data_IF_277463862373
#
_entry.id   IF_277463862373
#
_cell.length_a   1.000
_cell.length_b   1.000
_cell.length_c   1.000
_cell.angle_alpha   90.00
_cell.angle_beta   90.00
_cell.angle_gamma   90.00
#
_symmetry.space_group_name_H-M   'P 1'
#
loop_
_entity.id
_entity.type
_entity.pdbx_description
1 polymer ?
#
# COMPACT_ATOMS: atom_id res chain seq x y z
N UNK A 1 -1.21 -9.55 1.37
CA UNK A 1 0.32 -8.72 1.51
C UNK A 1 1.27 -9.93 1.11
N UNK A 2 1.98 -10.95 2.47
CA UNK A 2 2.82 -11.75 2.28
C UNK A 2 3.19 -12.85 1.13
N UNK A 3 2.11 -13.29 0.87
CA UNK A 3 1.83 -14.58 -0.07
C UNK A 3 1.96 -13.71 -1.71
N UNK A 4 1.55 -12.57 -1.94
CA UNK A 4 2.31 -11.90 -2.85
C UNK A 4 3.27 -11.35 -3.37
N UNK A 5 3.68 -11.09 -1.86
CA UNK A 5 5.60 -11.05 -2.49
C UNK A 5 5.97 -12.07 -2.38
N UNK A 6 6.03 -13.27 -1.87
CA UNK A 6 6.54 -14.30 -2.44
C UNK A 6 6.26 -14.64 -3.30
N UNK A 7 4.66 -14.59 -4.07
CA UNK A 7 4.73 -14.81 -5.18
C UNK A 7 5.31 -14.23 -6.29
N UNK A 8 5.93 -12.25 -6.21
CA UNK A 8 6.23 -11.89 -7.18
C UNK A 8 7.74 -12.11 -6.80
N UNK A 9 8.22 -12.33 -5.85
CA UNK A 9 9.88 -13.14 -5.87
C UNK A 9 10.23 -14.38 -6.18
N UNK A 10 9.28 -15.53 -6.28
CA UNK A 10 9.45 -16.72 -7.13
C UNK A 10 9.34 -16.30 -8.46
N UNK A 11 8.62 -15.19 -9.03
CA UNK A 11 8.58 -15.39 -10.31
C UNK A 11 9.73 -14.33 -10.35
N UNK A 12 10.19 -13.46 -10.17
CA UNK A 12 11.37 -12.72 -10.62
C UNK A 12 12.59 -13.24 -10.75
N UNK A 13 13.02 -14.40 -9.59
CA UNK A 13 14.27 -15.05 -9.27
C UNK A 13 13.69 -16.59 -10.72
N UNK A 14 13.05 -16.60 -11.27
CA UNK A 14 12.73 -17.85 -12.27
C UNK A 14 12.67 -19.23 -11.22
N UNK A 15 12.15 -18.74 -9.93
CA UNK A 15 12.01 -20.00 -9.43
C UNK A 15 10.80 -20.66 -9.63
N UNK A 16 9.79 -20.29 -9.88
CA UNK A 16 7.72 -20.76 -10.51
C UNK A 16 7.93 -19.86 -11.91
N UNK A 17 7.54 -20.93 -13.07
CA UNK A 17 7.01 -20.18 -14.04
C UNK A 17 5.77 -19.12 -14.37
N UNK A 18 6.40 -17.72 -14.52
CA UNK A 18 5.55 -16.46 -14.30
C UNK A 18 3.87 -16.66 -14.61
N UNK A 19 3.58 -17.54 -15.65
CA UNK A 19 1.97 -16.75 -15.72
C UNK A 19 1.34 -18.62 -14.60
N UNK A 20 2.17 -19.05 -13.94
CA UNK A 20 1.45 -20.19 -13.19
C UNK A 20 1.97 -20.48 -11.82
N UNK A 21 1.78 -19.12 -10.98
CA UNK A 21 2.14 -19.04 -9.79
C UNK A 21 0.59 -18.94 -9.36
N UNK A 22 0.63 -19.95 -8.01
CA UNK A 22 -0.97 -19.56 -7.89
C UNK A 22 -0.87 -19.51 -6.01
N UNK A 23 -1.93 -18.95 -5.51
CA UNK A 23 -1.66 -18.61 -4.24
C UNK A 23 -3.16 -18.85 -3.57
N UNK A 24 -3.76 -19.35 -2.31
CA UNK A 24 -4.86 -19.42 -1.80
C UNK A 24 -5.94 -18.50 -1.50
N UNK A 25 -5.58 -17.45 -1.78
CA UNK A 25 -6.45 -16.31 -2.01
C UNK A 25 -7.38 -15.71 -3.47
N UNK A 26 -6.81 -16.53 -4.86
CA UNK A 26 -6.69 -16.05 -5.95
C UNK A 26 -7.67 -17.37 -7.01
N UNK A 27 -8.58 -17.89 -6.44
CA UNK A 27 -8.98 -19.68 -6.16
C UNK A 27 -9.20 -20.77 -6.26
N UNK A 28 -8.39 -21.72 -7.00
CA UNK A 28 -8.14 -23.20 -6.40
C UNK A 28 -7.32 -23.34 -4.95
N UNK A 29 -7.30 -23.99 -4.50
CA UNK A 29 -5.84 -24.38 -3.59
C UNK A 29 -4.98 -24.68 -4.01
N UNK A 30 -3.37 -24.08 -3.96
CA UNK A 30 -2.78 -24.16 -4.63
C UNK A 30 -2.32 -26.07 -4.02
N UNK A 31 -1.90 -26.70 -5.16
CA UNK A 31 -1.40 -28.38 -4.86
C UNK A 31 0.07 -28.75 -5.28
N UNK A 32 0.33 -29.65 -4.94
CA UNK A 32 1.83 -30.53 -5.16
C UNK A 32 1.85 -31.68 -4.82
N UNK A 33 1.61 -32.53 -5.80
CA UNK A 33 1.23 -34.09 -5.47
C UNK A 33 -0.60 -33.95 -5.08
N UNK A 34 -0.70 -34.76 -3.71
CA UNK A 34 -1.92 -34.60 -3.22
C UNK A 34 -1.91 -33.80 -2.49
N UNK A 35 -1.07 -32.77 -1.96
CA UNK A 35 -1.13 -32.20 -0.38
C UNK A 35 -1.29 -30.61 -1.21
N UNK A 36 -1.89 -29.75 -0.43
CA UNK A 36 -2.08 -28.26 -0.39
C UNK A 36 -1.40 -27.68 0.12
N UNK A 37 -1.18 -25.94 -0.17
CA UNK A 37 -0.27 -25.62 0.24
C UNK A 37 -0.92 -24.16 0.14
N UNK A 38 -0.27 -22.77 0.79
CA UNK A 38 -0.82 -22.00 0.69
C UNK A 38 -0.39 -20.69 -0.93
N UNK A 39 0.77 -21.56 -1.40
CA UNK A 39 0.79 -21.03 -2.62
C UNK A 39 2.38 -22.65 -3.36
N UNK A 40 1.78 -22.45 -4.35
CA UNK A 40 2.15 -23.32 -5.59
C UNK A 40 3.14 -22.77 -6.85
N UNK A 41 3.79 -23.54 -7.27
CA UNK A 41 4.20 -22.90 -8.62
C UNK A 41 4.88 -23.96 -9.64
N UNK A 42 4.99 -24.19 -11.21
CA UNK A 42 5.65 -25.18 -11.78
C UNK A 42 7.33 -24.17 -11.71
N UNK A 43 8.24 -25.55 -11.54
CA UNK A 43 9.82 -24.73 -11.96
C UNK A 43 10.02 -25.56 -12.37
N UNK A 44 11.07 -24.96 -13.38
CA UNK A 44 12.25 -25.31 -14.47
C UNK A 44 13.71 -25.59 -13.67
N UNK A 45 13.77 -24.68 -12.64
CA UNK A 45 14.75 -25.01 -12.37
C UNK A 45 15.85 -26.48 -12.33
N UNK A 46 17.44 -26.32 -12.62
CA UNK A 46 17.53 -28.19 -13.04
C UNK A 46 17.36 -29.06 -11.83
N UNK A 47 17.34 -28.55 -10.56
CA UNK A 47 17.69 -29.91 -9.54
C UNK A 47 15.81 -30.18 -9.40
N UNK A 48 15.32 -29.63 -9.96
CA UNK A 48 13.89 -29.37 -9.67
C UNK A 48 13.05 -30.40 -11.01
N UNK A 49 13.80 -30.67 -12.15
CA UNK A 49 13.32 -31.33 -13.31
C UNK A 49 13.16 -32.77 -13.27
N UNK A 50 12.28 -32.73 -13.13
CA UNK A 50 11.14 -34.40 -12.70
C UNK A 50 12.14 -35.70 -14.18
N UNK A 51 11.62 -36.77 -14.02
CA UNK A 51 12.99 -37.64 -14.79
C UNK A 51 12.07 -37.73 -16.07
N UNK A 52 12.28 -37.27 -17.74
CA UNK A 52 12.06 -37.19 -18.76
C UNK A 52 12.86 -38.70 -19.67
N UNK A 53 11.62 -39.31 -20.56
CA UNK A 53 12.31 -39.59 -21.71
C UNK A 53 12.79 -39.25 -22.73
N UNK A 54 13.96 -39.87 -23.26
CA UNK A 54 14.98 -39.00 -24.51
C UNK A 54 14.26 -38.68 -25.19
N UNK A 55 14.46 -37.61 -25.76
CA UNK A 55 13.65 -36.46 -26.85
C UNK A 55 12.40 -36.04 -26.22
N UNK A 56 12.21 -36.04 -24.83
CA UNK A 56 10.86 -35.44 -24.47
C UNK A 56 10.93 -33.92 -24.01
N UNK A 57 9.67 -32.70 -23.92
CA UNK A 57 9.61 -31.85 -22.80
C UNK A 57 10.17 -31.81 -21.64
N UNK A 58 10.97 -30.63 -20.82
CA UNK A 58 11.42 -31.22 -19.42
C UNK A 58 10.02 -30.94 -18.71
N UNK A 59 9.80 -32.33 -17.85
CA UNK A 59 8.85 -32.06 -17.04
C UNK A 59 9.11 -31.42 -15.56
N UNK A 60 8.45 -30.06 -15.76
CA UNK A 60 8.78 -29.53 -14.44
C UNK A 60 8.67 -30.08 -13.09
N UNK A 61 9.04 -29.83 -11.59
CA UNK A 61 9.28 -30.15 -10.44
C UNK A 61 7.93 -28.51 -9.97
N UNK A 62 8.21 -28.70 -9.14
CA UNK A 62 7.08 -27.48 -7.83
C UNK A 62 8.21 -26.83 -7.15
N UNK A 63 7.61 -25.23 -6.87
CA UNK A 63 8.07 -24.92 -6.03
C UNK A 63 6.64 -24.39 -4.95
N UNK A 64 6.91 -24.89 -3.53
CA UNK A 64 5.61 -24.71 -2.91
C UNK A 64 6.07 -23.79 -1.67
N UNK A 65 5.27 -22.61 -1.01
CA UNK A 65 5.42 -22.21 0.39
C UNK A 65 3.84 -22.15 0.86
N UNK A 66 4.25 -22.77 2.71
CA UNK A 66 2.99 -22.42 3.50
C UNK A 66 3.95 -20.78 4.08
N UNK A 67 2.55 -20.44 4.99
CA UNK A 67 3.24 -18.70 5.41
C UNK A 67 2.60 -18.99 6.62
N UNK A 68 3.17 -18.57 7.77
CA UNK A 68 2.80 -18.41 9.56
C UNK A 68 3.07 -17.48 9.50
N UNK A 69 2.39 -16.05 9.88
CA UNK A 69 2.28 -14.83 10.29
C UNK A 69 2.07 -14.77 11.66
N UNK A 70 1.46 -15.80 12.11
CA UNK A 70 0.64 -15.39 13.77
C UNK A 70 1.83 -15.70 14.95
N UNK A 71 3.09 -15.68 14.64
CA UNK A 71 4.17 -15.65 16.00
C UNK A 71 5.29 -16.50 15.40
N UNK A 72 5.76 -17.10 16.53
CA UNK A 72 7.52 -17.31 16.11
C UNK A 72 6.99 -18.68 15.85
N UNK A 73 7.50 -19.39 15.17
CA UNK A 73 7.70 -21.16 14.83
C UNK A 73 8.39 -21.61 15.58
N UNK A 74 7.63 -22.75 16.17
CA UNK A 74 8.58 -23.10 17.29
C UNK A 74 9.21 -25.02 16.75
N UNK A 75 9.96 -25.72 17.35
CA UNK A 75 10.30 -27.13 17.17
C UNK A 75 9.07 -27.88 16.84
N UNK A 76 7.95 -28.20 17.59
CA UNK A 76 7.09 -28.83 17.24
C UNK A 76 6.69 -28.63 16.21
N UNK A 77 6.07 -27.24 15.85
CA UNK A 77 5.55 -26.57 14.59
C UNK A 77 6.09 -27.10 13.21
N UNK A 78 7.30 -26.75 13.60
CA UNK A 78 8.85 -27.05 12.38
C UNK A 78 8.39 -28.52 11.70
N UNK A 79 8.76 -29.43 12.72
CA UNK A 79 8.28 -30.84 12.78
C UNK A 79 6.81 -31.17 12.36
N UNK A 80 5.47 -30.61 12.24
CA UNK A 80 4.41 -30.55 11.72
C UNK A 80 4.82 -30.76 9.96
N UNK A 81 5.65 -29.25 9.97
CA UNK A 81 5.72 -29.12 8.56
C UNK A 81 6.57 -29.52 7.80
N UNK A 82 7.51 -30.42 8.27
CA UNK A 82 8.68 -31.04 7.52
C UNK A 82 8.00 -32.66 7.34
N UNK A 83 6.70 -33.00 8.39
CA UNK A 83 6.00 -34.37 8.08
C UNK A 83 5.10 -33.77 6.87
N UNK A 84 4.71 -32.76 6.53
CA UNK A 84 4.27 -32.77 5.24
C UNK A 84 4.80 -32.66 4.15
N UNK A 85 6.25 -32.51 4.08
CA UNK A 85 7.37 -32.39 3.47
C UNK A 85 7.54 -33.60 2.77
N UNK A 86 7.49 -34.52 4.13
CA UNK A 86 8.46 -35.68 3.59
C UNK A 86 7.27 -36.87 3.08
N UNK A 87 5.81 -36.02 3.43
CA UNK A 87 4.92 -36.94 2.95
C UNK A 87 4.64 -36.51 1.36
N UNK A 88 5.08 -35.34 0.86
CA UNK A 88 4.67 -35.01 -0.66
C UNK A 88 5.45 -35.80 -0.86
N UNK A 89 6.97 -35.95 -0.72
CA UNK A 89 7.92 -36.25 -1.24
C UNK A 89 8.08 -38.03 -1.47
N UNK A 90 7.66 -38.88 -0.42
CA UNK A 90 6.87 -40.04 -0.84
C UNK A 90 6.37 -41.06 -1.79
N UNK A 91 5.29 -39.68 -2.41
CA UNK A 91 4.48 -40.45 -3.89
C UNK A 91 5.56 -40.19 -5.01
N UNK A 92 5.71 -41.66 -5.36
CA UNK A 92 6.65 -42.07 -6.47
C UNK A 92 5.92 -41.50 -7.80
N UNK A 93 5.27 -41.04 -8.14
CA UNK A 93 4.24 -40.21 -9.49
C UNK A 93 4.95 -38.93 -9.23
N UNK A 94 5.23 -38.33 -7.67
CA UNK A 94 5.25 -37.00 -7.54
C UNK A 94 6.63 -36.08 -8.26
N UNK A 95 6.81 -35.00 -8.84
CA UNK A 95 7.82 -34.51 -9.65
C UNK A 95 8.95 -34.04 -8.37
N UNK A 96 10.32 -33.51 -8.15
CA UNK A 96 10.94 -33.06 -6.83
C UNK A 96 10.00 -31.42 -6.95
N UNK A 97 10.31 -31.75 -5.53
CA UNK A 97 9.57 -30.32 -5.22
C UNK A 97 10.58 -29.72 -4.09
N UNK A 98 10.36 -28.47 -4.01
CA UNK A 98 10.92 -27.62 -3.10
C UNK A 98 10.44 -27.02 -2.63
N UNK A 99 10.34 -27.27 -1.14
CA UNK A 99 9.51 -26.45 -0.16
C UNK A 99 10.32 -25.15 0.75
N UNK A 100 9.02 -24.40 0.88
CA UNK A 100 9.68 -22.86 2.29
C UNK A 100 8.36 -23.41 3.13
N UNK A 101 9.10 -22.75 4.04
CA UNK A 101 8.12 -21.94 5.13
C UNK A 101 8.38 -20.69 5.56
N UNK A 102 7.72 -19.57 4.91
CA UNK A 102 7.55 -18.33 5.65
C UNK A 102 6.78 -17.74 7.07
N UNK A 103 7.76 -18.01 8.15
CA UNK A 103 6.54 -16.95 9.32
C UNK A 103 7.61 -15.86 9.80
N UNK A 104 7.24 -15.04 10.89
CA UNK A 104 7.67 -13.84 11.16
C UNK A 104 8.80 -13.98 12.23
N UNK A 105 9.01 -15.44 12.42
CA UNK A 105 10.14 -15.89 13.12
C UNK A 105 10.47 -17.12 13.33
N UNK A 106 11.42 -17.52 13.61
CA UNK A 106 11.73 -18.81 14.30
C UNK A 106 12.70 -19.36 15.32
N UNK A 107 12.47 -19.98 15.64
CA UNK A 107 13.15 -20.62 17.40
C UNK A 107 14.51 -21.05 16.80
N UNK A 108 15.46 -20.83 16.88
CA UNK A 108 16.89 -21.92 16.70
C UNK A 108 17.09 -23.25 15.99
N UNK A 109 16.36 -23.88 17.24
CA UNK A 109 15.93 -25.30 16.75
C UNK A 109 14.64 -25.62 15.20
N UNK A 110 14.01 -24.69 15.46
CA UNK A 110 12.35 -24.84 14.33
C UNK A 110 13.42 -24.25 12.73
N UNK A 111 14.49 -23.69 12.94
CA UNK A 111 15.25 -23.39 11.67
C UNK A 111 16.11 -24.52 11.29
N UNK A 112 17.32 -25.21 12.13
CA UNK A 112 17.56 -26.08 11.92
C UNK A 112 17.06 -27.51 11.90
N UNK A 113 15.73 -27.92 12.02
CA UNK A 113 14.96 -28.86 11.80
C UNK A 113 14.55 -28.87 10.16
N UNK A 114 13.96 -27.44 9.94
CA UNK A 114 13.40 -27.50 8.58
C UNK A 114 14.68 -26.85 7.30
N UNK A 115 15.76 -27.02 7.60
CA UNK A 115 17.20 -26.67 7.16
C UNK A 115 17.73 -28.15 6.69
N UNK A 116 17.56 -28.77 7.75
CA UNK A 116 18.11 -30.39 7.69
C UNK A 116 17.47 -31.29 6.88
N UNK A 117 16.33 -30.98 6.55
CA UNK A 117 14.95 -31.56 5.49
C UNK A 117 15.05 -31.19 4.34
N UNK A 118 16.12 -30.25 3.78
CA UNK A 118 16.11 -29.83 2.99
C UNK A 118 15.33 -28.86 2.14
N UNK A 119 14.41 -28.18 3.22
CA UNK A 119 13.36 -27.02 3.43
C UNK A 119 14.03 -25.73 3.41
N UNK A 120 13.61 -24.72 2.87
CA UNK A 120 13.43 -23.01 2.96
C UNK A 120 13.32 -22.78 4.24
N UNK A 121 13.76 -22.22 5.18
CA UNK A 121 12.83 -21.08 6.34
C UNK A 121 13.25 -19.92 6.16
N UNK A 122 12.09 -19.03 5.44
CA UNK A 122 12.43 -18.03 5.54
C UNK A 122 11.80 -17.40 6.57
N UNK A 123 12.29 -15.18 6.86
CA UNK A 123 11.66 -14.72 7.07
C UNK A 123 11.07 -13.61 6.50
N UNK A 124 10.34 -12.77 6.30
CA UNK A 124 9.69 -11.53 5.85
C UNK A 124 11.19 -10.78 5.75
N UNK A 125 12.18 -10.89 6.22
CA UNK A 125 13.46 -10.28 6.70
C UNK A 125 14.24 -10.71 5.64
N UNK A 126 14.35 -12.14 5.59
CA UNK A 126 15.20 -12.82 4.44
C UNK A 126 14.62 -12.96 3.16
N UNK A 127 13.64 -12.34 3.09
CA UNK A 127 12.84 -12.27 1.95
C UNK A 127 13.12 -10.82 1.27
N UNK A 128 12.96 -9.73 1.80
CA UNK A 128 13.13 -8.67 1.33
C UNK A 128 14.31 -7.59 1.71
N UNK A 129 15.03 -8.33 2.53
CA UNK A 129 15.96 -7.65 3.09
C UNK A 129 15.74 -7.07 4.34
N UNK A 130 16.91 -6.98 5.36
CA UNK A 130 16.45 -6.67 6.99
C UNK A 130 16.49 -4.95 7.02
N UNK A 131 16.35 -4.10 6.12
CA UNK A 131 15.74 -2.71 6.39
C UNK A 131 14.53 -2.58 6.10
N UNK A 132 14.30 -3.64 4.99
CA UNK A 132 12.63 -3.32 4.38
C UNK A 132 11.61 -3.95 5.19
N UNK A 133 11.92 -5.42 6.03
CA UNK A 133 11.40 -5.79 6.63
C UNK A 133 10.94 -5.57 7.87
N UNK A 134 12.33 -4.81 8.58
CA UNK A 134 11.97 -3.67 9.61
C UNK A 134 11.26 -2.16 9.30
N UNK A 135 11.31 -1.78 7.98
CA UNK A 135 10.22 -0.91 7.56
C UNK A 135 8.52 -1.69 8.11
N UNK A 136 8.43 -2.67 7.57
CA UNK A 136 7.55 -3.05 7.15
C UNK A 136 6.65 -4.04 8.30
N UNK A 137 7.69 -4.68 9.50
CA UNK A 137 7.37 -4.48 10.63
C UNK A 137 7.08 -3.74 11.31
N UNK A 138 7.79 -2.25 11.39
CA UNK A 138 7.38 -0.69 12.04
C UNK A 138 6.00 -0.72 11.67
N UNK A 139 5.94 -0.86 10.57
CA UNK A 139 4.50 -0.13 9.58
C UNK A 139 3.25 -0.94 10.40
N UNK A 140 3.48 -2.43 10.45
CA UNK A 140 2.74 -3.13 11.33
C UNK A 140 2.22 -3.06 12.13
N UNK A 141 3.72 -2.83 12.84
CA UNK A 141 3.32 -2.35 14.16
C UNK A 141 2.96 -1.01 14.79
N UNK A 142 3.33 0.35 14.00
CA UNK A 142 2.52 1.35 14.06
C UNK A 142 0.78 1.20 13.58
N UNK A 143 0.58 0.25 12.28
CA UNK A 143 -0.34 0.35 12.20
C UNK A 143 -1.50 -0.87 13.19
N UNK A 144 -0.98 -1.42 13.83
CA UNK A 144 -1.33 -2.79 15.20
C UNK A 144 -1.49 -1.28 15.94
N UNK A 145 -0.86 -0.75 16.06
CA UNK A 145 -0.72 0.44 17.41
C UNK A 145 -2.01 1.44 16.99
N UNK A 146 -2.83 1.05 16.62
CA UNK A 146 -4.01 2.06 16.31
C UNK A 146 -4.75 1.89 17.68
N UNK A 147 -3.77 2.52 18.41
CA UNK A 147 -5.02 2.84 19.98
C UNK A 147 -4.38 4.32 20.40
N UNK A 148 -4.02 4.69 20.00
CA UNK A 148 -2.34 5.71 20.69
C UNK A 148 -1.31 6.49 20.05
N UNK A 149 -1.78 7.74 19.64
CA UNK A 149 -0.53 8.24 18.96
C UNK A 149 0.69 7.95 18.36
N UNK A 150 0.90 8.06 17.17
CA UNK A 150 1.69 7.23 16.14
C UNK A 150 2.47 8.79 15.66
N UNK A 151 3.69 8.80 16.64
CA UNK A 151 4.31 10.37 16.71
C UNK A 151 5.10 10.71 15.48
N UNK A 152 5.65 11.91 15.85
CA UNK A 152 6.57 12.53 15.25
C UNK A 152 6.79 12.25 13.76
N UNK A 153 6.45 12.89 12.20
CA UNK A 153 6.67 13.24 11.16
C UNK A 153 8.17 12.58 10.48
N UNK A 154 9.03 12.82 11.32
CA UNK A 154 10.58 11.86 10.91
C UNK A 154 10.26 10.36 11.27
N UNK A 155 9.30 9.51 11.60
CA UNK A 155 8.69 8.79 11.50
C UNK A 155 8.05 7.98 10.48
N UNK A 156 6.94 8.93 10.14
CA UNK A 156 6.82 8.98 8.74
C UNK A 156 7.49 8.88 7.60
N UNK A 157 8.44 9.33 7.42
CA UNK A 157 9.40 9.67 6.51
C UNK A 157 10.71 8.23 6.64
N UNK A 158 10.97 8.04 7.63
CA UNK A 158 11.48 6.59 7.66
C UNK A 158 10.79 5.29 7.28
N UNK A 159 9.28 5.63 7.52
CA UNK A 159 8.71 4.80 7.08
C UNK A 159 8.63 4.52 5.18
N UNK A 160 8.20 5.65 4.49
CA UNK A 160 8.15 5.77 3.26
C UNK A 160 9.83 5.51 2.98
N UNK A 161 10.77 6.18 3.58
CA UNK A 161 11.89 5.36 2.48
C UNK A 161 12.51 3.79 2.67
N UNK A 162 11.97 3.38 3.84
CA UNK A 162 12.07 1.84 3.85
C UNK A 162 10.95 1.14 2.66
N UNK A 163 10.01 1.26 2.50
CA UNK A 163 8.72 1.13 2.26
C UNK A 163 9.14 1.53 0.54
N UNK A 164 9.67 2.25 -0.12
CA UNK A 164 9.76 2.57 -1.37
C UNK A 164 10.53 1.37 -2.00
N UNK A 165 11.56 1.00 -1.30
CA UNK A 165 12.45 0.01 -1.57
C UNK A 165 12.06 -1.50 -1.91
N UNK A 166 10.35 -1.42 -1.80
CA UNK A 166 9.55 -2.73 -1.77
C UNK A 166 8.79 -2.58 -2.90
N UNK A 167 9.04 -2.66 -4.34
CA UNK A 167 8.24 -3.29 -5.50
C UNK A 167 7.06 -3.81 -5.10
N UNK A 168 5.78 -3.54 -5.66
CA UNK A 168 4.49 -4.62 -5.62
C UNK A 168 3.36 -4.12 -4.58
N UNK A 169 3.98 -3.68 -3.69
CA UNK A 169 2.79 -3.21 -2.51
C UNK A 169 2.68 -1.78 -2.32
N UNK A 170 2.89 -1.02 -3.96
CA UNK A 170 3.29 0.54 -3.75
C UNK A 170 1.51 1.06 -3.27
N UNK A 171 0.44 0.76 -4.34
CA UNK A 171 -0.62 1.58 -4.23
C UNK A 171 -1.34 1.32 -2.70
N UNK A 172 -1.85 0.04 -2.29
CA UNK A 172 -2.48 0.26 -0.90
C UNK A 172 -2.13 1.24 -0.05
N UNK A 173 -0.26 0.72 0.59
CA UNK A 173 0.50 1.24 1.42
C UNK A 173 0.54 2.72 1.11
N UNK A 174 0.69 2.99 -0.07
CA UNK A 174 1.14 4.89 -0.80
C UNK A 174 -0.46 5.10 0.18
N UNK A 175 -1.47 4.68 -0.14
CA UNK A 175 -2.80 5.12 0.30
C UNK A 175 -2.57 5.39 1.99
N UNK A 176 -2.46 4.38 2.65
CA UNK A 176 -2.27 4.22 3.91
C UNK A 176 -1.17 5.64 4.26
N UNK A 177 -0.11 5.56 4.19
CA UNK A 177 0.37 6.25 4.61
C UNK A 177 0.30 7.71 4.13
N UNK A 178 -0.88 8.33 2.88
CA UNK A 178 -1.18 9.01 2.84
C UNK A 178 -2.44 9.83 3.76
N UNK A 179 -3.09 9.10 4.12
CA UNK A 179 -4.17 9.36 5.05
C UNK A 179 -3.50 9.47 6.71
N UNK A 180 -2.14 9.05 7.01
CA UNK A 180 -1.92 9.60 7.96
C UNK A 180 -0.98 10.87 7.81
N UNK A 181 -0.34 11.16 6.41
CA UNK A 181 -0.38 12.51 6.35
C UNK A 181 -1.12 13.49 6.36
N UNK A 182 -2.34 13.40 6.09
CA UNK A 182 -3.47 14.26 5.97
C UNK A 182 -3.89 14.08 7.78
N UNK A 183 -3.77 13.41 8.65
CA UNK A 183 -4.25 12.99 9.76
C UNK A 183 -3.60 14.20 10.69
N UNK A 184 -2.10 14.20 10.61
CA UNK A 184 -0.95 14.98 11.28
C UNK A 184 -1.16 16.27 10.64
N UNK A 185 -1.32 16.63 9.30
CA UNK A 185 -1.82 17.64 8.85
C UNK A 185 -3.41 18.40 9.34
N UNK A 186 -4.19 17.35 9.14
CA UNK A 186 -5.43 17.93 10.23
C UNK A 186 -5.17 18.16 11.63
N UNK A 187 -4.60 17.77 12.56
CA UNK A 187 -3.84 17.37 14.21
C UNK A 187 -3.23 18.96 13.99
N UNK A 188 -2.47 19.78 12.76
CA UNK A 188 -1.79 20.64 12.87
C UNK A 188 -2.82 21.97 12.62
N UNK A 189 -3.45 21.69 11.44
CA UNK A 189 -4.61 22.93 10.58
C UNK A 189 -5.94 23.32 12.23
N UNK A 190 -6.15 22.09 12.70
CA UNK A 190 -7.70 22.24 12.99
C UNK A 190 -7.18 22.72 14.92
N UNK A 191 -7.95 23.41 15.73
CA UNK A 191 -7.57 24.25 16.62
C UNK A 191 -8.33 23.09 17.98
N UNK A 192 -7.30 22.24 18.36
CA UNK A 192 -6.80 21.13 19.44
C UNK A 192 -8.16 20.43 18.81
N UNK A 193 -7.71 19.29 17.74
CA UNK A 193 -9.07 18.26 17.57
C UNK A 193 -8.61 16.96 18.00
N UNK A 194 -9.44 16.55 18.03
CA UNK A 194 -9.31 15.07 18.33
C UNK A 194 -9.44 14.22 17.14
N UNK A 195 -8.76 13.39 16.75
CA UNK A 195 -8.80 12.68 15.29
C UNK A 195 -8.31 11.42 15.49
N UNK A 196 -9.23 10.35 14.84
CA UNK A 196 -9.70 9.17 14.23
C UNK A 196 -9.58 9.00 13.00
N UNK A 197 -8.57 8.00 12.69
CA UNK A 197 -8.09 7.46 11.52
C UNK A 197 -8.75 5.92 10.87
N UNK A 198 -9.45 5.80 10.21
CA UNK A 198 -10.36 4.76 9.35
C UNK A 198 -11.47 4.38 10.08
N UNK A 199 -12.33 5.65 10.69
CA UNK A 199 -13.13 5.36 11.35
C UNK A 199 -14.22 4.46 10.27
N UNK A 200 -15.08 3.50 10.59
CA UNK A 200 -16.32 2.35 10.17
C UNK A 200 -17.11 2.78 10.81
N UNK A 201 -18.23 4.00 10.09
CA UNK A 201 -19.19 4.34 10.38
C UNK A 201 -20.60 3.36 9.91
N UNK A 202 -21.68 3.79 10.77
CA UNK A 202 -22.73 3.11 9.97
C UNK A 202 -23.93 3.77 9.83
N UNK A 203 -24.52 4.04 8.52
CA UNK A 203 -25.94 4.60 8.69
C UNK A 203 -26.99 4.06 8.80
N UNK A 204 -28.32 4.37 8.42
CA UNK A 204 -29.54 3.57 8.66
C UNK A 204 -29.62 2.34 7.88
N UNK A 205 -30.30 1.45 8.22
CA UNK A 205 -30.30 0.42 7.20
C UNK A 205 -28.95 -0.68 6.73
N UNK A 206 -28.01 -0.97 7.50
CA UNK A 206 -26.80 -1.83 7.66
C UNK A 206 -25.61 -1.02 6.40
N UNK A 207 -25.93 -0.19 5.91
CA UNK A 207 -24.98 0.70 5.23
C UNK A 207 -23.36 1.41 6.15
N UNK A 208 -22.75 0.65 5.55
CA UNK A 208 -21.34 1.18 5.95
C UNK A 208 -20.57 2.15 5.48
N UNK A 209 -19.97 3.23 5.83
CA UNK A 209 -18.60 4.05 5.38
C UNK A 209 -17.16 3.59 6.32
N UNK A 210 -16.46 4.13 5.65
CA UNK A 210 -15.14 4.34 6.23
C UNK A 210 -14.96 5.85 6.30
N UNK A 211 -14.44 6.25 7.43
CA UNK A 211 -14.07 7.68 6.90
C UNK A 211 -12.38 7.88 7.39
N UNK A 212 -11.68 8.34 6.54
CA UNK A 212 -10.08 8.11 6.33
C UNK A 212 -9.59 8.58 7.24
N UNK A 213 -10.04 10.16 7.70
CA UNK A 213 -9.53 10.93 8.92
C UNK A 213 -10.58 11.65 9.00
N UNK A 214 -11.19 11.45 10.56
CA UNK A 214 -12.23 11.85 11.32
C UNK A 214 -11.56 12.76 12.20
N UNK A 215 -12.61 14.15 12.34
CA UNK A 215 -11.81 15.35 13.06
C UNK A 215 -12.73 15.62 14.10
N UNK A 216 -12.84 16.07 15.27
CA UNK A 216 -13.56 16.78 16.07
C UNK A 216 -13.09 17.78 16.60
N UNK A 217 -13.30 18.96 16.15
CA UNK A 217 -13.06 20.00 16.82
C UNK A 217 -13.98 20.71 18.12
N UNK A 218 -13.73 20.13 19.18
CA UNK A 218 -14.37 20.34 20.07
C UNK A 218 -16.13 20.11 20.38
N UNK A 219 -16.71 21.23 20.58
CA UNK A 219 -17.91 20.69 20.46
C UNK A 219 -18.92 21.99 19.58
N UNK A 220 -18.03 22.09 17.93
CA UNK A 220 -18.34 22.81 17.61
C UNK A 220 -18.60 22.73 16.01
N UNK A 221 -17.21 21.62 15.56
CA UNK A 221 -17.54 20.96 14.26
C UNK A 221 -16.54 19.71 14.16
N UNK A 222 -17.49 19.18 13.06
CA UNK A 222 -16.61 17.30 12.70
C UNK A 222 -16.48 17.81 11.35
N UNK A 223 -14.91 17.16 10.77
CA UNK A 223 -14.51 17.18 9.50
C UNK A 223 -14.48 15.65 9.12
N UNK A 224 -14.90 15.54 7.53
CA UNK A 224 -14.93 13.86 7.22
C UNK A 224 -14.27 14.10 6.52
N UNK A 225 -12.73 14.00 6.47
CA UNK A 225 -12.02 13.85 5.60
C UNK A 225 -11.80 12.36 4.56
N UNK A 226 -12.03 12.22 3.21
CA UNK A 226 -11.88 11.35 1.90
C UNK A 226 -10.17 11.53 1.55
N UNK A 227 -9.17 10.45 1.83
CA UNK A 227 -7.72 10.57 1.22
C UNK A 227 -7.62 9.68 0.08
N UNK A 228 -6.98 10.30 -1.12
CA UNK A 228 -6.71 10.02 -2.08
C UNK A 228 -5.30 10.36 -2.43
N UNK A 229 -4.49 9.35 -2.23
CA UNK A 229 -2.48 8.99 -2.36
C UNK A 229 -2.78 8.94 -3.43
N UNK A 230 -1.88 9.56 -4.71
CA UNK A 230 -1.87 8.83 -6.26
C UNK A 230 -0.55 8.98 -6.11
N UNK A 231 -0.06 8.54 -7.35
CA UNK A 231 1.22 9.02 -7.84
C UNK A 231 1.64 10.25 -8.29
N UNK A 232 2.26 11.13 -8.50
CA UNK A 232 2.14 12.71 -8.73
C UNK A 232 1.79 12.96 -9.93
N UNK A 233 1.58 12.41 -10.89
CA UNK A 233 1.08 12.73 -12.22
C UNK A 233 -0.28 12.06 -12.27
N UNK A 234 -0.96 11.32 -11.34
CA UNK A 234 -2.45 11.25 -11.34
C UNK A 234 -3.38 11.79 -10.92
N UNK A 235 -4.40 11.59 -11.45
CA UNK A 235 -5.45 12.39 -11.34
C UNK A 235 -6.79 11.01 -10.59
N UNK A 236 -7.33 12.11 -9.59
CA UNK A 236 -8.61 11.51 -8.95
C UNK A 236 -9.86 11.02 -9.82
N UNK A 237 -10.26 9.97 -10.31
CA UNK A 237 -10.98 9.33 -10.80
C UNK A 237 -12.23 9.97 -10.56
N UNK A 238 -13.19 10.56 -12.23
CA UNK A 238 -14.60 10.70 -11.55
C UNK A 238 -15.88 10.09 -10.89
N UNK A 239 -15.32 8.56 -11.34
CA UNK A 239 -16.39 7.91 -10.67
C UNK A 239 -16.12 7.20 -9.36
N UNK A 240 -14.65 7.71 -8.24
CA UNK A 240 -14.75 7.79 -7.46
C UNK A 240 -15.20 9.05 -6.28
N UNK A 241 -15.34 9.98 -7.32
CA UNK A 241 -16.03 11.65 -6.49
C UNK A 241 -17.56 11.34 -7.12
N UNK A 242 -17.57 10.64 -8.30
CA UNK A 242 -19.46 10.30 -7.79
C UNK A 242 -19.81 9.71 -6.86
N UNK A 243 -18.93 8.40 -6.81
CA UNK A 243 -19.55 7.96 -5.49
C UNK A 243 -19.54 8.29 -3.93
N UNK A 244 -18.38 8.99 -3.74
CA UNK A 244 -18.02 9.55 -2.70
C UNK A 244 -19.03 10.31 -2.63
N UNK A 245 -19.56 11.79 -3.05
CA UNK A 245 -20.73 12.24 -3.18
C UNK A 245 -21.78 11.68 -3.13
N UNK A 246 -22.40 10.95 -3.69
CA UNK A 246 -23.48 9.88 -4.04
C UNK A 246 -23.97 9.04 -3.34
N UNK A 247 -22.97 8.11 -2.47
CA UNK A 247 -22.87 6.91 -1.72
C UNK A 247 -22.22 7.07 -0.30
N UNK A 248 -21.44 7.85 -0.11
CA UNK A 248 -20.35 8.01 1.45
C UNK A 248 -21.55 9.12 2.01
N UNK A 249 -20.95 10.72 1.60
CA UNK A 249 -21.61 11.43 2.18
C UNK A 249 -23.02 11.16 2.57
N UNK A 250 -23.97 10.39 1.90
CA UNK A 250 -25.22 10.26 2.63
C UNK A 250 -24.91 9.25 4.02
N UNK A 251 -24.17 8.47 4.38
CA UNK A 251 -24.03 7.63 5.05
C UNK A 251 -23.08 8.05 6.39
N UNK A 252 -22.44 8.79 6.21
CA UNK A 252 -21.69 9.66 7.11
C UNK A 252 -22.65 10.81 7.61
N UNK A 253 -23.34 11.55 6.61
CA UNK A 253 -24.47 12.34 7.28
C UNK A 253 -25.04 11.65 8.00
N UNK A 254 -25.68 10.50 7.86
CA UNK A 254 -26.71 10.06 8.59
C UNK A 254 -25.88 9.60 9.96
N UNK A 255 -24.99 8.71 9.98
CA UNK A 255 -24.46 8.56 10.81
C UNK A 255 -23.99 9.63 12.02
N UNK A 256 -23.69 11.03 11.56
CA UNK A 256 -23.33 12.67 12.36
C UNK A 256 -24.77 12.99 12.84
N UNK A 257 -26.22 12.55 12.24
CA UNK A 257 -27.43 12.73 12.63
C UNK A 257 -27.97 12.06 14.07
N UNK A 258 -27.38 10.69 14.08
CA UNK A 258 -27.95 10.14 14.93
C UNK A 258 -26.86 10.02 16.34
N UNK A 259 -25.80 10.12 15.78
CA UNK A 259 -24.60 10.47 16.97
C UNK A 259 -25.15 11.22 18.16
N UNK A 260 -24.99 10.77 19.67
CA UNK A 260 -25.24 11.94 20.60
C UNK A 260 -24.66 12.99 20.39
N UNK A 261 -25.01 14.35 20.50
CA UNK A 261 -23.64 15.82 20.26
C UNK A 261 -23.36 16.11 19.26
N UNK A 262 -23.19 15.04 17.85
CA UNK A 262 -22.60 15.11 16.73
C UNK A 262 -23.88 15.97 15.59
N UNK A 263 -25.17 15.75 15.90
CA UNK A 263 -26.34 16.61 15.23
C UNK A 263 -26.15 17.49 15.16
N UNK A 264 -25.93 18.33 16.09
CA UNK A 264 -25.99 19.67 16.28
C UNK A 264 -24.91 20.77 15.56
N UNK A 265 -23.70 19.99 15.67
CA UNK A 265 -22.53 20.39 14.95
C UNK A 265 -22.21 20.54 13.64
N UNK A 266 -21.49 21.98 12.85
CA UNK A 266 -20.96 21.84 11.94
C UNK A 266 -20.72 20.61 11.16
N UNK A 267 -20.89 20.96 9.96
CA UNK A 267 -20.15 19.52 9.13
C UNK A 267 -19.70 19.73 7.84
N UNK A 268 -18.32 19.34 7.93
CA UNK A 268 -17.87 19.54 6.87
C UNK A 268 -17.21 18.05 6.11
N UNK A 269 -17.76 17.95 4.54
CA UNK A 269 -16.84 16.87 3.93
C UNK A 269 -15.91 17.35 3.19
N UNK A 270 -14.42 16.64 3.30
CA UNK A 270 -13.79 17.20 2.39
C UNK A 270 -13.11 15.93 1.55
N UNK A 271 -12.62 16.30 0.05
CA UNK A 271 -11.88 15.53 -0.43
C UNK A 271 -10.69 15.82 -0.36
N UNK A 272 -9.67 15.21 0.11
CA UNK A 272 -7.70 15.07 0.19
C UNK A 272 -7.08 14.62 -0.92
N UNK A 273 -6.04 15.15 -1.65
CA UNK A 273 -5.35 14.83 -2.63
C UNK A 273 -4.15 15.09 -2.72
N UNK A 274 -3.21 14.50 -3.28
CA UNK A 274 -1.73 14.76 -3.87
C UNK A 274 -2.25 14.75 -5.21
N UNK A 275 -3.18 14.45 -5.93
CA UNK A 275 -3.66 14.70 -7.34
C UNK A 275 -4.38 15.69 -8.10
N UNK A 276 -4.63 15.52 -8.70
CA UNK A 276 -5.27 17.00 -9.71
C UNK A 276 -6.67 16.02 -9.85
N UNK A 277 -8.02 16.93 -9.48
CA UNK A 277 -8.88 16.74 -9.57
C UNK A 277 -9.85 17.21 -10.73
N UNK A 278 -10.51 16.72 -11.58
CA UNK A 278 -11.10 16.97 -12.93
C UNK A 278 -11.95 18.40 -13.11
N UNK A 279 -12.44 19.09 -13.96
CA UNK A 279 -12.94 20.27 -14.11
C UNK A 279 -14.38 20.22 -13.74
N UNK A 280 -14.70 18.82 -14.19
CA UNK A 280 -15.94 18.22 -14.45
C UNK A 280 -16.51 17.71 -13.16
N UNK A 281 -15.18 17.03 -12.21
CA UNK A 281 -15.51 16.28 -10.71
C UNK A 281 -15.94 17.56 -9.81
N UNK A 282 -14.83 19.00 -10.02
CA UNK A 282 -15.11 19.68 -9.44
C UNK A 282 -16.63 20.33 -9.50
N UNK A 283 -16.87 20.53 -10.81
CA UNK A 283 -18.26 21.13 -10.79
C UNK A 283 -19.30 20.53 -10.05
N UNK A 284 -18.86 19.17 -10.26
CA UNK A 284 -19.91 18.62 -9.36
C UNK A 284 -19.58 18.60 -8.21
N UNK A 285 -18.69 18.56 -7.16
CA UNK A 285 -18.98 18.77 -6.22
C UNK A 285 -19.51 20.55 -5.92
N UNK A 286 -18.79 21.27 -6.39
CA UNK A 286 -19.73 22.39 -6.30
C UNK A 286 -21.02 22.54 -6.61
N UNK A 287 -22.00 21.92 -7.17
CA UNK A 287 -22.90 21.45 -7.69
C UNK A 287 -24.23 21.22 -6.75
N UNK A 288 -23.38 19.94 -5.94
CA UNK A 288 -23.59 19.10 -4.73
C UNK A 288 -23.50 20.11 -3.32
N UNK A 289 -22.82 21.01 -3.28
CA UNK A 289 -22.77 21.63 -1.88
C UNK A 289 -23.49 22.86 -1.98
N UNK A 290 -24.08 23.55 -3.04
CA UNK A 290 -25.01 25.08 -3.07
C UNK A 290 -25.69 23.94 -3.34
N UNK A 291 -26.36 22.49 -3.19
CA UNK A 291 -27.94 21.82 -2.96
C UNK A 291 -28.61 21.73 -1.46
N UNK A 292 -27.06 22.41 -0.37
CA UNK A 292 -27.74 22.03 1.03
C UNK A 292 -26.61 23.42 1.65
N UNK A 293 -27.51 23.67 2.19
CA UNK A 293 -27.43 24.46 3.47
C UNK A 293 -27.21 23.76 4.95
N UNK A 294 -27.45 22.46 4.91
CA UNK A 294 -27.21 21.58 5.98
C UNK A 294 -25.30 20.95 6.89
N UNK A 295 -24.59 21.14 5.52
CA UNK A 295 -23.59 20.90 5.84
C UNK A 295 -22.70 21.20 4.56
N UNK A 296 -21.23 21.27 4.69
CA UNK A 296 -20.37 22.01 3.05
C UNK A 296 -19.24 20.94 3.02
N UNK A 297 -19.17 21.17 1.80
CA UNK A 297 -18.52 19.90 0.88
C UNK A 297 -17.20 20.45 -0.04
N UNK A 298 -15.85 20.05 0.58
CA UNK A 298 -14.85 21.40 0.14
C UNK A 298 -13.90 19.67 -0.57
N UNK A 299 -12.96 20.37 -1.13
CA UNK A 299 -12.10 19.66 -1.36
C UNK A 299 -10.39 20.47 -1.50
N UNK A 300 -9.36 19.72 -1.01
CA UNK A 300 -7.79 20.06 -1.10
C UNK A 300 -6.80 19.27 -2.26
N UNK A 301 -6.21 19.63 -3.29
CA UNK A 301 -5.29 19.39 -4.39
C UNK A 301 -4.24 19.81 -3.89
N UNK A 302 -2.94 19.10 -4.33
CA UNK A 302 -1.93 18.54 -3.96
C UNK A 302 -1.00 20.39 -3.62
N UNK A 303 -1.59 21.03 -4.12
CA UNK A 303 -1.07 22.09 -4.07
C UNK A 303 -1.63 23.14 -2.76
N UNK A 304 -3.03 22.84 -2.28
CA UNK A 304 -3.20 23.09 -1.37
C UNK A 304 -2.67 22.79 0.02
N UNK A 305 -2.99 21.14 0.12
CA UNK A 305 -2.13 20.60 0.63
C UNK A 305 -0.85 20.74 1.51
N UNK A 306 -0.18 21.59 0.17
CA UNK A 306 1.52 22.09 0.50
C UNK A 306 1.43 23.24 1.08
N UNK A 307 0.10 23.72 0.78
CA UNK A 307 0.27 25.27 1.68
C UNK A 307 0.03 25.52 3.00
N UNK A 308 -1.13 24.38 3.27
CA UNK A 308 -1.36 23.82 4.60
C UNK A 308 -0.22 23.22 5.55
N UNK A 309 0.34 22.72 4.77
CA UNK A 309 1.49 22.50 5.63
C UNK A 309 2.85 23.26 5.92
N UNK A 310 2.43 24.70 5.06
CA UNK A 310 3.32 25.15 5.35
C UNK A 310 2.87 26.42 6.33
N UNK A 311 1.88 26.56 6.22
CA UNK A 311 1.20 27.49 7.27
C UNK A 311 0.91 26.81 8.97
N UNK A 312 1.73 25.67 8.57
CA UNK A 312 1.77 24.89 10.43
C UNK A 312 3.16 25.07 10.69
N UNK A 313 3.68 25.64 9.49
CA UNK A 313 5.48 25.53 10.50
C UNK A 313 5.91 24.28 10.08
N UNK A 314 5.64 22.97 9.97
CA UNK A 314 6.36 22.32 10.17
C UNK A 314 6.82 21.45 8.67
N UNK A 315 8.27 21.72 8.61
CA UNK A 315 9.37 21.56 8.02
C UNK A 315 9.83 19.96 7.68
N UNK A 316 9.67 19.37 9.12
CA UNK A 316 9.65 17.98 8.70
C UNK A 316 8.33 17.36 7.79
N UNK A 317 6.89 17.81 8.18
CA UNK A 317 6.33 17.33 7.29
C UNK A 317 6.17 17.51 6.22
N UNK A 318 6.81 18.73 5.84
CA UNK A 318 6.96 19.53 4.34
C UNK A 318 7.53 18.87 3.71
N UNK A 319 9.06 18.51 4.36
CA UNK A 319 9.96 17.25 3.50
C UNK A 319 9.23 15.92 2.94
N UNK A 320 8.72 15.73 4.31
CA UNK A 320 8.29 14.03 3.72
C UNK A 320 6.91 14.23 2.44
N UNK A 321 6.26 15.17 2.96
CA UNK A 321 5.28 15.66 2.06
C UNK A 321 5.60 15.59 -0.12
N UNK A 322 6.84 16.52 0.41
CA UNK A 322 7.61 17.04 -1.03
C UNK A 322 8.46 15.68 -1.83
N UNK A 323 9.04 15.00 -0.68
CA UNK A 323 9.71 13.66 -1.26
C UNK A 323 9.04 12.73 -1.49
N UNK A 324 8.09 12.19 -0.84
CA UNK A 324 6.76 11.16 -1.40
C UNK A 324 5.75 11.42 -2.38
N UNK A 325 5.02 12.41 -2.04
CA UNK A 325 3.65 12.59 -2.86
C UNK A 325 4.10 14.20 -4.02
N UNK A 326 5.11 14.91 -3.98
CA UNK A 326 5.01 15.96 -4.58
C UNK A 326 6.24 16.02 -5.63
N UNK A 327 7.36 14.95 -5.23
CA UNK A 327 8.31 15.47 -6.42
C UNK A 327 8.90 13.71 -6.73
N UNK A 328 8.40 13.21 -7.66
CA UNK A 328 8.62 12.12 -8.22
C UNK A 328 9.54 12.31 -9.47
N UNK A 329 10.68 11.90 -9.74
CA UNK A 329 11.64 11.88 -10.87
C UNK A 329 11.07 12.07 -12.28
N UNK A 330 9.94 11.11 -12.44
CA UNK A 330 8.83 11.11 -13.88
C UNK A 330 8.26 12.74 -13.94
N UNK A 331 7.54 13.54 -13.04
CA UNK A 331 7.24 14.81 -12.50
C UNK A 331 8.12 15.97 -13.48
N UNK A 332 9.41 15.62 -12.64
CA UNK A 332 10.41 16.47 -13.17
C UNK A 332 11.13 16.03 -14.45
N UNK A 333 10.73 15.57 -15.22
CA UNK A 333 11.36 14.86 -16.64
C UNK A 333 10.09 15.21 -17.16
N UNK A 334 8.81 15.61 -16.63
CA UNK A 334 7.61 15.96 -17.75
C UNK A 334 7.93 17.43 -17.86
N UNK A 335 8.09 18.27 -16.76
CA UNK A 335 8.35 19.72 -16.12
C UNK A 335 9.14 20.44 -17.52
N UNK A 336 10.38 19.16 -17.32
CA UNK A 336 11.66 19.60 -18.89
C UNK A 336 11.51 19.09 -20.20
N UNK A 337 10.07 18.80 -20.64
CA UNK A 337 9.80 18.75 -21.60
C UNK A 337 8.66 19.77 -22.32
N UNK A 338 8.04 20.45 -21.02
CA UNK A 338 7.21 21.67 -21.56
C UNK A 338 7.11 22.94 -21.62
N UNK A 339 8.66 22.90 -21.26
CA UNK A 339 9.55 24.59 -21.05
C UNK A 339 9.58 25.19 -21.71
N UNK A 340 9.34 25.67 -23.51
CA UNK A 340 9.62 25.91 -24.76
C UNK A 340 11.52 26.91 -24.60
N UNK A 341 12.09 26.44 -24.80
CA UNK A 341 13.25 26.67 -25.51
C UNK A 341 13.05 28.31 -25.89
N UNK A 342 13.36 29.24 -25.53
CA UNK A 342 13.60 30.72 -26.31
C UNK A 342 14.67 30.88 -26.70
N UNK A 343 14.74 30.79 -27.91
CA UNK A 343 15.64 30.89 -28.52
C UNK A 343 16.09 32.41 -29.12
N UNK A 344 16.96 33.02 -28.20
CA UNK A 344 16.80 35.08 -28.76
C UNK A 344 18.10 34.85 -29.49
N UNK A 345 18.10 34.27 -30.72
CA UNK A 345 19.43 34.52 -31.62
C UNK A 345 19.09 35.79 -32.42
N UNK A 346 20.08 37.02 -32.05
CA UNK A 346 19.81 38.11 -32.76
C UNK A 346 21.33 38.31 -32.99
N UNK A 347 21.69 37.94 -34.28
CA UNK A 347 22.84 38.35 -35.55
C UNK A 347 23.20 39.16 -35.44
N UNK A 348 23.98 39.99 -34.65
CA UNK A 348 24.50 41.45 -35.65
C UNK A 348 25.71 41.21 -35.65
N UNK A 349 26.00 40.68 -37.17
CA UNK A 349 27.28 40.79 -38.02
C UNK A 349 27.65 41.60 -38.41
N UNK A 350 28.18 43.21 -38.50
CA UNK A 350 29.42 44.36 -39.45
C UNK A 350 30.28 44.43 -39.06
N UNK A 351 31.02 44.11 -40.08
CA UNK A 351 32.69 43.51 -40.27
C UNK A 351 33.40 44.90 -40.20
N UNK A 352 35.06 44.48 -40.00
CA UNK A 352 36.46 45.44 -40.31
C UNK A 352 37.70 44.95 -39.61
N UNK A 353 38.61 44.67 -39.78
CA UNK A 353 39.11 44.88 -41.03
C UNK A 353 40.37 43.46 -41.25
N UNK A 354 40.49 43.03 -42.83
CA UNK A 354 42.04 42.89 -43.40
C UNK A 354 43.25 42.78 -42.47
N UNK A 355 43.67 41.15 -42.75
CA UNK A 355 44.72 41.30 -43.28
C UNK A 355 44.87 39.52 -43.35
#
# INVERSE_FOLDING_TARGET
MALNAVKEWVRRLGIGSWNKVEIRSEGAIPTAGPNYWDLSAPSYLYPLLGSNGIGTKPKPGSFVCDVYLGGRVSASSARTFVKKCTNVRGFKKVAPVLQMFLANGFDKEAVNIIRANGAIAATLDSLLGTDVAHGLNELASVLKATAINLGTPDKIDALFSALGKIEGAEGTLRGCLFEYLCAQLAEETYRKPHITINKLVRGSESTRAEVDVFVEVGNTELVFVECKGHLPTGQVDDAEVEKWLMKRIPVLREFAKHEEGYAKLKQTFELWTNATISAESKALIKQVNEKTQRYSIAYREGSDLQEMIKESGNQSLLKTYKQHFSNHPLAVAARKKTSPKTHSDTESRVESNAL
#
